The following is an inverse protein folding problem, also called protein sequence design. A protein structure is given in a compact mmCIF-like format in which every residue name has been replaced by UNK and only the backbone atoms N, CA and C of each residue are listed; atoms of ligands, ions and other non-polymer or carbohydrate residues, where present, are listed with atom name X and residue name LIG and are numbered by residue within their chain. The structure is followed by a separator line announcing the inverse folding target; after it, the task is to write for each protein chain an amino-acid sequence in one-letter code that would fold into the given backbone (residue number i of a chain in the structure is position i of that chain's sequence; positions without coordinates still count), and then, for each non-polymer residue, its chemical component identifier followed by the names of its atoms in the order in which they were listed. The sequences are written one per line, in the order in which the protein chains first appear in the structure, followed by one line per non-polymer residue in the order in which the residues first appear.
data_IF_955087318692
#
_entry.id   IF_955087318692
#
_cell.length_a   1.000
_cell.length_b   1.000
_cell.length_c   1.000
_cell.angle_alpha   90.00
_cell.angle_beta   90.00
_cell.angle_gamma   90.00
#
_symmetry.space_group_name_H-M   'P 1'
#
loop_
_entity.id
_entity.type
_entity.pdbx_description
1 polymer ?
#
# COMPACT_ATOMS: atom_id res chain seq x y z
N UNK A 1 26.98 -18.23 -23.46
CA UNK A 1 26.93 -16.64 -22.72
C UNK A 1 27.86 -17.57 -21.54
N UNK A 2 29.09 -17.20 -21.41
CA UNK A 2 30.16 -17.62 -20.19
C UNK A 2 29.46 -17.28 -19.03
N UNK A 3 29.24 -15.93 -18.70
CA UNK A 3 28.53 -15.59 -17.30
C UNK A 3 27.24 -16.18 -17.39
N UNK A 4 26.30 -16.65 -16.13
CA UNK A 4 25.03 -16.99 -16.27
C UNK A 4 24.10 -16.00 -15.31
N UNK A 5 23.32 -15.21 -15.45
CA UNK A 5 22.10 -14.71 -14.65
C UNK A 5 21.36 -15.16 -14.31
N UNK A 6 20.62 -15.22 -12.98
CA UNK A 6 19.43 -16.00 -12.64
C UNK A 6 18.77 -14.99 -11.47
N UNK A 7 17.67 -14.57 -11.77
CA UNK A 7 16.93 -13.68 -10.85
C UNK A 7 16.41 -14.71 -9.56
N UNK A 8 15.95 -13.66 -8.35
CA UNK A 8 14.96 -14.20 -7.46
C UNK A 8 13.98 -13.62 -7.42
N UNK A 9 12.25 -13.83 -7.01
CA UNK A 9 11.89 -12.57 -6.99
C UNK A 9 11.12 -12.07 -5.51
N UNK A 10 12.13 -11.04 -4.96
CA UNK A 10 11.96 -9.92 -4.45
C UNK A 10 11.25 -8.86 -4.10
N UNK A 11 10.39 -8.97 -3.30
CA UNK A 11 9.82 -7.85 -2.88
C UNK A 11 8.64 -7.62 -1.39
N UNK A 12 8.70 -7.18 -0.38
CA UNK A 12 7.40 -6.94 0.26
C UNK A 12 6.27 -6.73 -0.32
N UNK A 13 6.21 -5.87 -1.05
CA UNK A 13 5.03 -5.12 -1.62
C UNK A 13 4.05 -6.39 -2.52
N UNK A 14 4.63 -7.19 -2.52
CA UNK A 14 3.45 -8.02 -3.61
C UNK A 14 3.25 -7.87 -5.06
N UNK A 15 3.96 -6.84 -5.91
CA UNK A 15 3.74 -6.19 -6.77
C UNK A 15 4.87 -6.93 -7.74
N UNK A 16 5.36 -8.15 -7.78
CA UNK A 16 6.55 -9.06 -8.45
C UNK A 16 5.79 -10.38 -8.53
N UNK A 17 4.79 -10.28 -9.44
CA UNK A 17 3.94 -11.74 -9.80
C UNK A 17 3.24 -12.20 -10.88
N UNK A 18 2.82 -13.32 -11.50
CA UNK A 18 2.27 -13.67 -12.64
C UNK A 18 1.48 -14.89 -12.09
N UNK A 19 1.09 -15.56 -13.00
CA UNK A 19 0.35 -17.32 -13.36
C UNK A 19 2.05 -17.96 -12.96
N UNK A 20 3.34 -17.54 -12.69
CA UNK A 20 4.16 -18.63 -12.53
C UNK A 20 4.80 -18.42 -11.13
N UNK A 21 4.36 -16.97 -10.86
CA UNK A 21 5.42 -16.43 -9.88
C UNK A 21 4.48 -16.29 -8.74
N UNK A 22 3.64 -17.04 -8.18
CA UNK A 22 2.44 -17.04 -6.81
C UNK A 22 2.27 -15.91 -6.11
N UNK A 23 3.57 -15.67 -5.70
CA UNK A 23 4.09 -14.52 -4.72
C UNK A 23 5.88 -13.87 -4.51
N UNK A 24 5.85 -12.68 -4.10
CA UNK A 24 7.11 -12.32 -4.00
C UNK A 24 7.24 -12.24 -2.59
N UNK A 25 9.19 -12.89 -2.30
CA UNK A 25 9.43 -13.21 -0.57
C UNK A 25 9.56 -12.08 -0.18
N UNK A 26 9.57 -12.10 1.44
CA UNK A 26 8.95 -11.69 2.46
C UNK A 26 7.73 -10.75 2.54
N UNK A 27 6.86 -10.96 1.62
CA UNK A 27 5.29 -10.31 1.49
C UNK A 27 4.55 -11.04 2.79
N UNK A 28 4.72 -12.28 2.86
CA UNK A 28 4.13 -13.29 4.19
C UNK A 28 4.32 -12.45 5.45
N UNK A 29 6.07 -12.74 5.48
CA UNK A 29 6.93 -11.71 6.78
C UNK A 29 6.36 -10.64 7.51
N UNK A 30 6.22 -9.81 5.95
CA UNK A 30 6.11 -8.19 6.28
C UNK A 30 4.27 -8.36 6.61
N UNK A 31 3.20 -8.72 6.13
CA UNK A 31 2.10 -8.92 6.11
C UNK A 31 1.68 -9.32 8.04
N UNK A 32 2.23 -10.44 7.95
CA UNK A 32 2.06 -10.86 9.40
C UNK A 32 2.70 -9.96 10.12
N UNK A 33 3.46 -9.38 10.45
CA UNK A 33 4.39 -8.51 11.12
C UNK A 33 3.27 -7.17 11.23
N UNK A 34 2.60 -6.51 10.32
CA UNK A 34 1.72 -5.63 9.85
C UNK A 34 0.33 -5.66 10.41
N UNK A 35 0.00 -6.85 10.14
CA UNK A 35 -1.32 -7.62 11.13
C UNK A 35 -1.26 -7.39 12.49
N UNK A 36 -0.10 -7.95 12.65
CA UNK A 36 -0.44 -8.44 14.45
C UNK A 36 -0.48 -6.74 15.39
N UNK A 37 0.57 -5.99 14.53
CA UNK A 37 0.55 -4.85 14.51
C UNK A 37 -0.66 -3.77 15.04
N UNK A 38 -1.49 -3.73 13.91
CA UNK A 38 -3.05 -3.56 13.97
C UNK A 38 -4.19 -4.05 14.68
N UNK A 39 -3.45 -5.70 14.85
CA UNK A 39 -4.83 -6.44 15.32
C UNK A 39 -4.35 -6.09 17.33
N UNK A 40 -3.68 -5.53 17.34
CA UNK A 40 -3.38 -4.68 18.68
C UNK A 40 -3.73 -3.45 19.09
N UNK A 41 -3.61 -2.54 18.12
CA UNK A 41 -4.54 -1.10 18.19
C UNK A 41 -5.64 -1.00 18.07
N UNK A 42 -6.23 -2.77 17.38
CA UNK A 42 -7.60 -2.88 17.18
C UNK A 42 -8.12 -3.20 18.41
N UNK A 43 -7.69 -3.82 19.63
CA UNK A 43 -7.85 -4.17 20.37
C UNK A 43 -7.92 -3.27 21.89
N UNK A 44 -6.78 -2.41 21.36
CA UNK A 44 -6.53 -1.23 22.44
C UNK A 44 -8.23 -0.40 22.00
N UNK A 45 -8.28 -0.12 20.69
CA UNK A 45 -9.40 0.77 20.27
C UNK A 45 -10.31 0.60 20.84
N UNK A 46 -10.73 -1.19 20.77
CA UNK A 46 -11.88 -1.52 21.39
C UNK A 46 -12.12 -1.48 22.48
N UNK A 47 -11.29 -1.51 23.15
CA UNK A 47 -11.50 -1.16 24.79
C UNK A 47 -11.13 0.07 25.40
N UNK A 48 -10.55 1.27 24.76
CA UNK A 48 -10.63 2.38 24.93
C UNK A 48 -11.95 3.14 24.76
N UNK A 49 -12.33 3.00 23.47
CA UNK A 49 -13.40 3.55 22.58
C UNK A 49 -13.86 5.16 22.48
N UNK A 50 -12.78 5.30 22.04
CA UNK A 50 -12.27 6.90 21.81
C UNK A 50 -11.22 7.31 20.79
N UNK A 51 -11.04 6.84 19.60
CA UNK A 51 -10.10 6.70 19.26
C UNK A 51 -9.99 6.34 17.57
N UNK A 52 -9.81 6.96 16.55
CA UNK A 52 -9.44 7.11 15.44
C UNK A 52 -8.16 6.43 14.78
N UNK A 53 -8.23 5.28 14.82
CA UNK A 53 -6.44 4.69 14.13
C UNK A 53 -6.22 5.06 12.70
N UNK A 54 -5.44 6.10 12.03
CA UNK A 54 -5.36 5.72 10.77
C UNK A 54 -3.38 5.14 10.11
N UNK A 55 -3.92 4.58 9.47
CA UNK A 55 -2.71 3.39 9.38
C UNK A 55 -1.91 3.25 8.41
N UNK A 56 -1.09 4.13 8.20
CA UNK A 56 -0.39 4.10 6.88
C UNK A 56 0.76 2.71 6.74
N UNK A 57 0.02 2.05 5.45
CA UNK A 57 1.05 0.22 4.96
C UNK A 57 1.94 0.99 4.17
N UNK A 58 3.10 0.44 4.16
CA UNK A 58 4.33 0.57 3.30
C UNK A 58 3.64 -0.78 2.03
N UNK A 59 4.28 0.10 0.59
CA UNK A 59 3.31 -0.36 -0.39
C UNK A 59 2.85 0.85 -1.55
N UNK A 60 4.33 0.85 -2.53
CA UNK A 60 4.22 1.72 -3.05
C UNK A 60 3.46 1.84 -4.09
N UNK A 61 3.39 0.84 -5.12
CA UNK A 61 2.52 0.98 -5.94
C UNK A 61 1.22 -0.25 -6.54
N UNK A 62 1.08 -0.57 -5.21
CA UNK A 62 -0.16 -1.31 -5.25
C UNK A 62 -0.33 -1.36 -4.24
N UNK A 63 -1.98 -2.11 -3.42
CA UNK A 63 -2.44 -2.42 -2.66
C UNK A 63 -2.17 -3.31 -1.50
N UNK A 64 -1.53 -4.51 -2.13
CA UNK A 64 -1.36 -5.94 -1.76
C UNK A 64 -1.25 -6.13 -0.19
N UNK A 65 -0.43 -4.89 0.22
CA UNK A 65 -0.29 -5.45 1.89
C UNK A 65 -1.35 -4.50 2.83
N UNK A 66 -2.04 -3.87 1.84
CA UNK A 66 -3.17 -3.26 2.69
C UNK A 66 -4.16 -4.15 3.16
N UNK A 67 -4.38 -4.83 1.43
CA UNK A 67 -5.60 -5.88 1.16
C UNK A 67 -5.25 -7.04 2.66
N UNK A 68 -3.94 -7.45 1.95
CA UNK A 68 -3.73 -8.77 2.54
C UNK A 68 -3.85 -8.69 4.64
N UNK A 69 -3.30 -7.31 4.89
CA UNK A 69 -3.76 -6.71 6.75
C UNK A 69 -5.11 -6.69 6.41
N UNK A 70 -6.23 -6.21 5.86
CA UNK A 70 -7.33 -5.98 6.07
C UNK A 70 -8.10 -7.59 6.12
N UNK A 71 -7.99 -8.42 5.39
CA UNK A 71 -8.32 -9.95 5.15
C UNK A 71 -7.82 -10.74 6.75
N UNK A 72 -6.78 -9.93 7.14
CA UNK A 72 -6.26 -10.55 8.62
C UNK A 72 -6.79 -10.14 9.74
N UNK A 73 -7.02 -8.64 9.43
CA UNK A 73 -7.80 -8.01 10.86
C UNK A 73 -8.95 -7.44 11.02
N UNK A 74 -9.81 -7.32 9.35
CA UNK A 74 -10.79 -6.68 9.19
C UNK A 74 -10.93 -5.25 9.89
N UNK A 75 -10.28 -4.31 9.71
CA UNK A 75 -10.58 -3.27 10.06
C UNK A 75 -11.73 -2.36 9.78
N UNK A 76 -12.15 -1.01 9.78
CA UNK A 76 -13.02 -0.39 9.55
C UNK A 76 -13.25 0.03 7.89
N UNK A 77 -12.18 0.21 7.68
CA UNK A 77 -11.96 0.56 6.36
C UNK A 77 -10.64 0.37 6.00
N UNK A 78 -10.36 -0.24 4.97
CA UNK A 78 -9.29 -0.14 3.87
C UNK A 78 -9.29 0.45 2.85
N UNK A 79 -8.39 1.05 2.60
CA UNK A 79 -8.67 2.29 1.00
C UNK A 79 -7.37 0.81 -0.12
N UNK A 80 -8.61 1.05 -1.40
CA UNK A 80 -7.60 0.10 -2.26
C UNK A 80 -7.32 1.20 -3.13
N UNK A 81 -5.67 1.58 -3.86
CA UNK A 81 -5.59 2.55 -4.29
C UNK A 81 -5.98 2.03 -5.59
N UNK A 82 -6.18 0.55 -6.43
CA UNK A 82 -6.83 0.87 -8.00
C UNK A 82 -8.13 0.84 -7.65
N UNK A 83 -8.71 0.71 -6.58
CA UNK A 83 -10.19 0.71 -6.91
C UNK A 83 -10.80 2.32 -6.73
N UNK A 84 -9.53 2.79 -6.18
CA UNK A 84 -9.91 4.52 -6.03
C UNK A 84 -9.30 5.34 -7.59
N UNK A 85 -8.28 4.57 -8.20
CA UNK A 85 -8.35 5.13 -9.39
C UNK A 85 -9.55 4.62 -10.49
N UNK A 86 -9.76 3.56 -10.44
CA UNK A 86 -10.54 2.81 -11.35
C UNK A 86 -11.94 3.73 -10.77
N UNK A 87 -12.42 4.00 -9.89
CA UNK A 87 -13.49 4.95 -9.88
C UNK A 87 -13.66 6.04 -10.15
N UNK A 88 -12.18 6.99 -10.27
CA UNK A 88 -11.98 7.93 -10.34
C UNK A 88 -12.35 8.92 -9.01
N UNK A 89 -11.61 8.31 -7.96
CA UNK A 89 -12.42 8.99 -6.59
C UNK A 89 -11.68 10.31 -6.00
N UNK A 90 -12.69 11.20 -5.89
CA UNK A 90 -11.78 12.10 -5.68
C UNK A 90 -11.01 12.18 -3.71
N UNK A 91 -9.97 13.03 -3.38
CA UNK A 91 -9.84 13.00 -1.64
C UNK A 91 -11.06 13.77 -1.12
N UNK A 92 -11.59 14.60 -1.55
CA UNK A 92 -13.04 14.33 -1.22
C UNK A 92 -14.04 13.67 -0.81
N UNK A 93 -13.99 12.98 -1.93
CA UNK A 93 -15.25 11.75 -1.76
C UNK A 93 -14.66 10.20 -0.77
N UNK A 94 -13.16 10.13 -0.94
CA UNK A 94 -12.49 9.52 -0.32
C UNK A 94 -12.54 9.89 1.49
N UNK A 95 -12.89 11.33 1.99
CA UNK A 95 -12.81 11.83 3.32
C UNK A 95 -14.76 11.62 3.42
N UNK A 96 -15.40 12.24 2.44
CA UNK A 96 -16.61 11.70 2.92
C UNK A 96 -16.94 10.51 3.34
N UNK A 97 -16.57 9.44 2.36
CA UNK A 97 -17.10 8.04 2.41
C UNK A 97 -16.13 7.59 3.94
N UNK A 98 -15.44 7.84 4.20
CA UNK A 98 -14.64 8.17 5.47
C UNK A 98 -15.34 8.74 7.03
N UNK A 99 -16.00 9.94 6.79
CA UNK A 99 -16.94 10.51 7.40
C UNK A 99 -18.16 9.82 8.03
N UNK A 100 -18.85 9.56 6.64
CA UNK A 100 -19.81 8.24 6.77
C UNK A 100 -19.93 7.35 7.81
N UNK A 101 -18.92 6.41 7.45
CA UNK A 101 -18.66 5.82 8.21
C UNK A 101 -18.45 6.14 9.91
N UNK A 102 -17.33 6.66 9.98
CA UNK A 102 -17.16 7.34 11.56
C UNK A 102 -18.81 8.66 11.78
N UNK A 103 -19.34 8.25 11.19
CA UNK A 103 -21.02 8.96 11.96
C UNK A 103 -21.62 7.48 12.27
N UNK A 104 -22.17 6.95 11.41
CA UNK A 104 -22.70 5.85 11.36
C UNK A 104 -21.94 5.19 12.42
N UNK A 105 -20.79 4.88 13.08
CA UNK A 105 -20.44 4.05 14.11
C UNK A 105 -20.69 5.10 15.20
N UNK A 106 -20.93 6.18 14.93
CA UNK A 106 -20.84 7.26 16.45
C UNK A 106 -22.63 7.16 16.83
N UNK A 107 -23.44 6.39 15.98
CA UNK A 107 -24.58 6.01 16.24
C UNK A 107 -24.71 5.38 17.10
N UNK A 108 -23.72 4.17 17.17
CA UNK A 108 -24.51 2.46 17.90
C UNK A 108 -22.95 2.33 18.64
N UNK A 109 -21.91 2.18 18.00
CA UNK A 109 -20.74 1.11 18.19
C UNK A 109 -19.62 1.85 18.69
N UNK A 110 -19.83 3.18 18.98
CA UNK A 110 -19.39 4.54 19.56
C UNK A 110 -18.03 5.16 19.17
N UNK A 111 -17.28 6.38 19.41
CA UNK A 111 -16.42 7.08 18.83
C UNK A 111 -14.78 6.31 18.37
N UNK A 112 -14.59 5.35 17.97
CA UNK A 112 -13.36 4.70 17.85
C UNK A 112 -13.95 3.60 16.40
N UNK A 113 -12.64 3.43 15.58
CA UNK A 113 -11.79 2.55 14.86
C UNK A 113 -10.58 2.49 13.99
N UNK A 114 -10.61 1.56 12.87
CA UNK A 114 -9.49 1.70 12.25
C UNK A 114 -9.73 1.86 10.90
N UNK A 115 -8.46 2.74 9.96
CA UNK A 115 -8.41 2.80 8.86
C UNK A 115 -7.02 2.44 8.71
N UNK A 116 -7.08 1.68 7.44
CA UNK A 116 -5.73 1.16 6.64
C UNK A 116 -5.60 1.74 5.50
N UNK A 117 -4.57 2.51 4.93
CA UNK A 117 -3.92 2.89 4.08
C UNK A 117 -3.08 3.28 3.28
N UNK A 118 -2.99 2.09 1.85
CA UNK A 118 -1.77 2.12 0.97
C UNK A 118 -1.17 3.70 0.81
N UNK A 119 0.63 3.51 1.64
CA UNK A 119 0.95 4.70 1.14
C UNK A 119 1.08 5.41 -0.29
N UNK A 120 1.06 4.62 -1.38
CA UNK A 120 1.04 5.20 -2.51
C UNK A 120 -0.33 5.47 -3.03
N UNK A 121 -1.28 5.77 -2.32
CA UNK A 121 -2.85 6.16 -2.65
C UNK A 121 -3.08 7.57 -2.96
N UNK A 122 -2.11 8.43 -3.01
CA UNK A 122 -1.62 9.96 -3.79
C UNK A 122 -1.82 9.94 -4.90
N UNK A 123 -1.15 8.79 -5.30
CA UNK A 123 -1.05 8.43 -7.07
C UNK A 123 -1.94 8.15 -8.05
N UNK A 124 -2.70 7.42 -6.95
CA UNK A 124 -4.18 6.85 -7.54
C UNK A 124 -5.22 7.61 -7.44
N UNK A 125 -5.54 8.69 -6.87
CA UNK A 125 -6.68 10.17 -6.46
C UNK A 125 -6.44 10.55 -8.20
N UNK A 126 -7.30 10.80 -8.70
CA UNK A 126 -6.99 11.71 -10.09
C UNK A 126 -6.26 12.82 -10.27
N UNK A 127 -6.95 13.78 -9.44
CA UNK A 127 -6.30 15.71 -9.36
C UNK A 127 -4.96 15.54 -8.32
N UNK A 128 -4.79 14.28 -7.72
CA UNK A 128 -3.33 14.31 -6.89
C UNK A 128 -2.39 13.60 -8.57
N UNK A 129 -2.51 12.46 -8.82
CA UNK A 129 -1.72 11.96 -10.06
C UNK A 129 -1.25 13.65 -11.18
N UNK A 130 -2.66 14.27 -11.69
CA UNK A 130 -2.29 15.02 -12.47
C UNK A 130 -1.51 16.23 -11.66
N UNK A 131 -1.61 17.05 -10.43
CA UNK A 131 -0.63 17.85 -9.57
C UNK A 131 0.63 17.19 -9.44
N UNK A 132 0.83 15.64 -9.11
CA UNK A 132 2.06 15.16 -8.83
C UNK A 132 3.35 15.65 -10.28
N UNK A 133 2.35 15.02 -11.86
CA UNK A 133 2.76 14.88 -12.75
C UNK A 133 3.79 16.58 -13.17
N UNK A 134 2.59 16.94 -12.86
CA UNK A 134 2.51 18.73 -13.48
C UNK A 134 3.83 19.39 -12.79
N UNK A 135 4.19 19.12 -11.31
CA UNK A 135 5.28 19.59 -10.33
C UNK A 135 6.25 18.60 -10.71
N UNK A 136 6.71 17.66 -11.16
CA UNK A 136 7.72 16.76 -11.27
C UNK A 136 8.62 17.63 -12.80
N UNK A 137 7.26 17.37 -13.95
CA UNK A 137 7.55 18.29 -15.12
C UNK A 137 8.10 19.30 -14.54
N UNK A 138 7.68 20.20 -14.27
CA UNK A 138 7.61 21.86 -13.77
C UNK A 138 8.61 22.20 -13.17
N UNK A 139 8.94 21.43 -12.37
CA UNK A 139 10.53 21.84 -10.99
C UNK A 139 11.53 21.16 -11.68
N UNK A 140 11.15 20.62 -12.92
CA UNK A 140 12.72 19.48 -13.51
C UNK A 140 13.26 20.84 -14.55
N UNK A 141 12.19 21.49 -15.16
CA UNK A 141 12.20 22.42 -16.31
C UNK A 141 13.03 23.75 -15.88
N UNK A 142 12.21 23.75 -14.79
CA UNK A 142 12.82 25.41 -14.09
C UNK A 142 13.23 25.12 -12.57
N UNK A 143 14.29 24.17 -12.32
CA UNK A 143 14.65 23.67 -11.59
C UNK A 143 15.77 25.05 -10.25
N UNK A 144 16.25 25.98 -11.24
CA UNK A 144 17.05 26.99 -10.92
C UNK A 144 16.10 27.77 -10.39
N UNK A 145 15.23 28.59 -10.74
CA UNK A 145 14.00 29.39 -10.83
C UNK A 145 13.72 28.53 -8.93
N UNK A 146 12.81 27.39 -9.39
CA UNK A 146 12.31 26.97 -7.91
C UNK A 146 13.30 27.01 -6.79
N UNK A 147 14.32 26.34 -7.12
CA UNK A 147 15.35 26.42 -5.84
C UNK A 147 15.85 27.69 -5.36
N UNK A 148 15.80 28.96 -5.97
CA UNK A 148 16.60 30.38 -5.33
C UNK A 148 15.10 30.66 -4.45
N UNK A 149 14.12 29.97 -4.32
CA UNK A 149 12.94 30.41 -3.78
C UNK A 149 12.84 30.31 -2.26
N UNK A 150 13.14 31.08 -1.31
CA UNK A 150 13.53 30.79 -0.11
C UNK A 150 12.59 30.21 1.11
N UNK A 151 10.95 30.48 0.46
CA UNK A 151 10.11 30.47 1.74
C UNK A 151 8.69 29.66 0.90
N UNK A 152 8.09 28.86 1.96
CA UNK A 152 6.91 28.62 1.52
C UNK A 152 5.87 29.59 0.36
N UNK A 153 5.50 30.92 1.16
CA UNK A 153 4.87 31.53 0.44
C UNK A 153 5.34 31.86 -1.17
N UNK A 154 6.81 32.48 -1.55
CA UNK A 154 7.52 32.42 -2.61
C UNK A 154 7.03 31.56 -3.25
N UNK A 155 7.40 30.20 -3.35
CA UNK A 155 6.71 28.88 -3.82
C UNK A 155 5.65 28.33 -4.00
N UNK A 156 4.57 29.13 -3.36
CA UNK A 156 3.06 28.39 -3.70
C UNK A 156 2.87 30.06 -4.68
N UNK A 157 3.16 31.07 -4.43
CA UNK A 157 3.41 32.08 -6.22
C UNK A 157 3.48 31.33 -7.33
N UNK A 158 4.59 31.49 -6.97
CA UNK A 158 5.36 30.65 -8.28
C UNK A 158 5.04 29.35 -9.10
N UNK A 159 3.96 28.40 -8.13
CA UNK A 159 3.10 27.20 -8.48
C UNK A 159 1.98 27.51 -9.05
N UNK A 160 1.36 29.08 -8.44
CA UNK A 160 0.23 29.41 -8.85
C UNK A 160 0.70 29.88 -10.54
N UNK A 161 1.41 30.70 -10.95
CA UNK A 161 2.40 31.15 -11.85
C UNK A 161 2.11 30.22 -13.03
N UNK A 162 3.05 28.61 -12.28
CA UNK A 162 3.57 27.60 -13.31
C UNK A 162 2.55 26.45 -13.55
N UNK A 163 1.87 26.48 -12.68
CA UNK A 163 0.69 25.27 -12.78
C UNK A 163 -1.02 25.08 -13.36
N UNK A 164 -1.47 24.25 -13.99
CA UNK A 164 -2.59 24.43 -14.13
C UNK A 164 -3.70 25.57 -13.44
N UNK A 165 -4.61 25.93 -13.15
CA UNK A 165 -5.48 26.17 -12.82
C UNK A 165 -6.03 25.04 -11.69
N UNK A 166 -6.38 24.15 -12.18
CA UNK A 166 -7.03 22.73 -11.68
C UNK A 166 -6.06 22.43 -10.63
N UNK A 167 -4.67 22.09 -11.12
CA UNK A 167 -3.50 21.64 -10.26
C UNK A 167 -3.40 22.25 -9.29
N UNK A 168 -3.08 23.81 -9.26
CA UNK A 168 -2.88 24.69 -8.48
C UNK A 168 -4.07 24.44 -7.36
N UNK A 169 -5.50 24.94 -7.82
CA UNK A 169 -6.37 24.41 -6.64
C UNK A 169 -6.12 23.32 -5.70
N UNK A 170 -5.80 21.80 -6.51
CA UNK A 170 -6.07 21.22 -5.39
C UNK A 170 -4.52 21.00 -4.47
N UNK A 171 -3.12 21.69 -5.01
CA UNK A 171 -2.12 22.02 -4.05
C UNK A 171 -2.50 22.83 -2.76
N UNK A 172 -3.36 24.01 -3.37
CA UNK A 172 -4.04 25.06 -2.12
C UNK A 172 -4.60 24.07 -1.34
N UNK A 173 -5.47 23.78 -1.53
CA UNK A 173 -6.68 22.84 -0.50
C UNK A 173 -6.25 21.76 0.13
N UNK A 174 -4.84 21.69 0.20
CA UNK A 174 -3.49 20.58 0.72
C UNK A 174 -3.40 21.57 2.18
N UNK A 175 -3.19 20.72 3.62
CA UNK A 175 -3.28 21.14 4.83
C UNK A 175 -1.72 22.10 4.63
N UNK A 176 -1.26 22.91 5.08
CA UNK A 176 0.33 23.31 4.77
C UNK A 176 1.18 22.49 4.94
N UNK A 177 1.57 21.80 5.81
CA UNK A 177 2.16 20.76 6.42
C UNK A 177 2.32 19.81 5.54
N UNK A 178 1.70 18.80 4.89
CA UNK A 178 1.11 18.34 3.65
C UNK A 178 1.67 18.55 2.27
N UNK A 179 1.12 19.90 1.93
CA UNK A 179 1.49 20.99 0.69
C UNK A 179 3.54 21.29 0.85
N UNK A 180 3.81 21.41 1.75
CA UNK A 180 5.15 21.27 2.14
C UNK A 180 5.93 19.92 1.44
N UNK A 181 5.72 18.74 1.75
CA UNK A 181 6.18 17.74 1.32
C UNK A 181 6.07 17.53 0.18
N UNK A 182 5.31 18.11 -0.76
CA UNK A 182 5.12 18.41 -2.27
C UNK A 182 6.07 18.79 -2.64
N UNK A 183 7.01 19.60 -1.88
CA UNK A 183 7.73 20.60 -2.14
C UNK A 183 9.36 20.43 -1.97
N UNK A 184 9.29 19.22 -1.48
CA UNK A 184 10.13 18.61 -0.64
C UNK A 184 11.57 17.94 -1.62
N UNK A 185 12.74 17.41 -1.39
CA UNK A 185 13.96 17.60 -2.54
C UNK A 185 12.65 15.86 -3.53
N UNK A 186 13.35 15.60 -3.95
CA UNK A 186 12.97 14.79 -5.44
C UNK A 186 14.01 13.58 -5.31
N UNK A 187 13.51 12.24 -5.71
CA UNK A 187 14.10 11.36 -5.53
C UNK A 187 15.26 11.06 -6.22
N UNK A 188 16.73 10.07 -6.62
CA UNK A 188 17.33 10.13 -7.75
C UNK A 188 17.17 9.82 -9.20
N UNK A 189 15.21 9.84 -9.80
CA UNK A 189 14.81 9.79 -10.94
C UNK A 189 14.60 11.42 -10.99
N UNK A 190 14.32 12.12 -9.90
CA UNK A 190 13.08 13.50 -10.27
C UNK A 190 12.52 13.78 -9.66
N UNK A 191 11.90 12.64 -9.35
CA UNK A 191 10.08 12.62 -9.05
C UNK A 191 10.02 13.02 -7.57
N UNK A 192 8.60 13.45 -7.65
CA UNK A 192 8.14 13.26 -5.63
C UNK A 192 8.41 12.47 -5.05
N UNK A 193 9.03 12.48 -4.02
CA UNK A 193 9.14 11.28 -2.99
C UNK A 193 7.65 10.84 -2.06
N UNK A 194 6.82 10.12 -2.86
CA UNK A 194 5.29 10.10 -2.19
C UNK A 194 5.28 8.42 -1.08
N UNK A 195 6.04 8.27 -0.58
CA UNK A 195 6.81 7.71 0.13
C UNK A 195 6.71 8.15 1.82
N UNK A 196 7.40 9.49 1.27
CA UNK A 196 7.41 10.73 2.68
C UNK A 196 5.94 11.23 2.82
N UNK A 197 5.09 10.99 2.07
CA UNK A 197 3.91 12.00 2.00
C UNK A 197 3.33 11.47 3.24
N UNK A 198 2.91 12.21 4.13
CA UNK A 198 2.33 11.75 5.24
C UNK A 198 0.52 11.47 4.59
N UNK A 199 0.50 10.79 3.86
CA UNK A 199 -0.69 10.39 3.57
C UNK A 199 -2.12 9.93 4.60
N UNK A 200 -2.22 9.35 5.72
CA UNK A 200 -2.38 8.93 6.84
C UNK A 200 -2.89 10.73 7.88
N UNK A 201 -1.85 11.59 7.72
CA UNK A 201 -2.41 12.45 8.34
C UNK A 201 -3.19 13.69 7.81
N UNK A 202 -2.67 13.65 5.90
CA UNK A 202 -3.55 13.88 4.91
C UNK A 202 -5.12 14.16 5.37
N UNK A 203 -5.36 12.30 5.19
CA UNK A 203 -6.55 12.03 4.96
C UNK A 203 -7.66 12.11 6.91
N UNK A 204 -6.85 11.99 8.16
CA UNK A 204 -6.99 12.74 9.31
C UNK A 204 -7.42 13.89 9.31
N UNK A 205 -6.49 15.18 9.02
CA UNK A 205 -7.17 16.32 9.33
C UNK A 205 -7.97 16.31 7.81
N UNK A 206 -8.39 16.33 7.09
CA UNK A 206 -9.32 16.19 6.01
C UNK A 206 -10.93 15.70 6.97
N UNK A 207 -10.41 14.66 7.18
CA UNK A 207 -11.64 13.70 7.98
C UNK A 207 -12.15 14.86 9.38
N UNK A 208 -11.36 15.27 9.84
CA UNK A 208 -11.51 16.18 11.41
C UNK A 208 -12.13 17.58 11.07
N UNK A 209 -11.73 18.27 9.79
CA UNK A 209 -12.02 19.30 9.23
C UNK A 209 -13.97 18.97 8.64
N UNK A 210 -14.19 18.28 7.48
CA UNK A 210 -15.12 17.76 7.33
C UNK A 210 -15.90 17.57 8.50
N UNK A 211 -16.24 16.67 9.38
CA UNK A 211 -16.53 16.46 10.57
C UNK A 211 -17.08 17.10 11.56
N UNK A 212 -16.31 18.71 11.44
CA UNK A 212 -16.43 19.67 12.27
C UNK A 212 -17.53 20.37 11.58
N UNK A 213 -17.74 20.84 10.24
CA UNK A 213 -18.79 20.87 9.16
C UNK A 213 -19.79 20.31 9.29
N UNK A 214 -20.03 18.40 9.40
CA UNK A 214 -20.98 18.23 9.87
C UNK A 214 -21.42 17.82 11.15
N UNK A 215 -20.88 18.43 11.77
CA UNK A 215 -20.94 19.21 13.15
C UNK A 215 -22.18 20.15 13.05
N UNK A 216 -21.69 21.30 12.63
CA UNK A 216 -22.45 22.35 12.29
C UNK A 216 -23.70 22.24 12.00
N UNK A 217 -23.64 21.14 10.65
CA UNK A 217 -24.58 20.85 9.96
C UNK A 217 -25.89 19.89 10.92
N UNK A 218 -25.26 19.67 11.85
CA UNK A 218 -25.78 18.39 12.65
C UNK A 218 -26.31 17.27 12.62
N UNK A 219 -25.46 16.94 11.54
CA UNK A 219 -25.72 15.35 10.91
C UNK A 219 -24.40 14.71 11.89
N UNK A 220 -23.82 15.10 12.08
CA UNK A 220 -22.60 14.40 13.06
C UNK A 220 -22.78 15.00 14.89
N UNK A 221 -22.56 13.96 15.45
CA UNK A 221 -22.67 14.39 17.06
C UNK A 221 -21.97 13.61 18.08
N UNK A 222 -20.88 12.78 17.09
CA UNK A 222 -19.60 12.17 17.79
C UNK A 222 -18.70 13.08 17.95
N UNK A 223 -17.95 12.08 18.71
CA UNK A 223 -16.65 12.80 19.20
C UNK A 223 -15.40 12.42 18.19
N UNK A 224 -14.81 13.21 17.53
CA UNK A 224 -13.55 12.56 16.94
C UNK A 224 -11.88 12.88 17.69
N UNK A 225 -11.12 11.72 17.69
CA UNK A 225 -9.72 12.46 17.92
C UNK A 225 -8.91 11.09 16.99
N UNK A 226 -8.11 11.27 16.24
CA UNK A 226 -7.12 10.23 15.65
C UNK A 226 -5.74 10.29 16.53
N UNK A 227 -5.04 9.20 15.65
CA UNK A 227 -3.90 8.63 15.82
C UNK A 227 -3.39 8.61 14.85
N UNK A 228 -1.89 8.53 14.17
CA UNK A 228 -1.80 8.44 12.98
C UNK A 228 -0.80 7.03 13.25
N UNK A 229 -0.19 6.71 12.31
CA UNK A 229 0.74 5.06 12.11
C UNK A 229 1.47 5.41 10.75
N UNK A 230 2.55 4.72 11.01
CA UNK A 230 3.14 4.31 10.05
C UNK A 230 3.71 2.72 10.25
N UNK A 231 3.57 1.69 9.66
CA UNK A 231 4.21 0.89 9.40
C UNK A 231 5.20 0.21 8.19
N UNK A 232 6.50 0.12 8.13
CA UNK A 232 6.66 -0.62 7.04
C UNK A 232 8.43 -1.02 7.21
N UNK A 233 9.16 0.34 7.86
CA UNK A 233 10.47 -0.24 8.28
C UNK A 233 10.33 -1.73 9.31
N UNK A 234 9.88 -1.34 9.86
CA UNK A 234 9.77 -2.59 11.03
C UNK A 234 9.55 -3.86 10.74
N UNK A 235 8.98 -3.91 9.08
CA UNK A 235 8.61 -5.52 8.86
C UNK A 235 9.56 -6.03 7.75
N UNK A 236 10.12 -4.92 6.91
CA UNK A 236 11.01 -5.36 6.07
C UNK A 236 12.31 -6.34 6.71
N UNK A 237 12.75 -6.15 7.89
CA UNK A 237 14.22 -6.76 8.16
C UNK A 237 13.15 -7.54 10.18
N UNK A 238 12.31 -8.02 9.96
CA UNK A 238 12.02 -9.09 10.76
C UNK A 238 12.03 -10.28 10.32
N UNK A 239 12.51 -11.18 11.71
CA UNK A 239 12.92 -12.69 11.00
C UNK A 239 11.90 -13.35 10.28
N UNK A 240 12.11 -14.29 9.06
CA UNK A 240 11.17 -14.44 8.02
C UNK A 240 10.51 -15.23 8.67
N UNK A 241 9.26 -15.47 8.44
CA UNK A 241 8.38 -16.93 8.61
C UNK A 241 8.56 -18.40 8.00
N UNK A 242 8.12 -19.23 8.83
CA UNK A 242 8.55 -20.42 8.33
C UNK A 242 8.55 -20.45 6.95
N UNK A 243 7.15 -19.96 6.39
CA UNK A 243 6.94 -19.83 4.93
C UNK A 243 7.42 -19.23 4.13
N UNK A 244 8.51 -17.98 4.47
CA UNK A 244 9.51 -17.32 3.53
C UNK A 244 10.92 -17.96 3.50
N UNK A 245 10.90 -18.18 5.30
CA UNK A 245 12.37 -18.97 4.80
C UNK A 245 12.58 -20.42 4.11
N UNK A 246 11.39 -21.25 3.98
CA UNK A 246 11.28 -22.52 3.09
C UNK A 246 11.60 -22.04 1.85
N UNK A 247 10.57 -20.71 1.35
CA UNK A 247 10.32 -20.59 -0.34
C UNK A 247 11.52 -19.26 -0.23
N UNK A 248 12.60 -18.77 0.19
CA UNK A 248 13.63 -18.02 -0.17
C UNK A 248 14.81 -19.38 -0.68
N UNK A 249 14.43 -19.95 0.97
CA UNK A 249 16.19 -21.25 0.83
C UNK A 249 15.52 -21.93 -0.64
N UNK A 250 14.18 -22.14 -0.80
CA UNK A 250 14.04 -23.42 -2.26
C UNK A 250 14.33 -22.41 -3.16
N UNK A 251 13.79 -21.20 -4.10
CA UNK A 251 14.60 -19.99 -4.75
C UNK A 251 15.68 -20.33 -4.82
N UNK A 252 16.28 -19.65 -3.94
CA UNK A 252 18.07 -19.95 -3.66
C UNK A 252 18.22 -21.34 -4.26
N UNK A 253 18.47 -22.71 -3.92
CA UNK A 253 18.65 -23.90 -4.20
C UNK A 253 18.14 -24.25 -5.79
N UNK A 254 17.00 -23.85 -6.24
CA UNK A 254 16.48 -24.15 -7.29
C UNK A 254 17.42 -22.72 -8.45
N UNK A 255 17.83 -21.44 -7.86
CA UNK A 255 18.73 -20.94 -8.87
C UNK A 255 19.95 -21.45 -9.09
N UNK A 256 20.56 -22.16 -8.28
CA UNK A 256 21.88 -22.57 -8.49
C UNK A 256 21.35 -23.93 -9.42
N UNK A 257 20.56 -24.47 -9.38
CA UNK A 257 20.17 -25.82 -10.37
C UNK A 257 20.05 -25.49 -11.49
N UNK A 258 19.14 -24.33 -12.05
CA UNK A 258 18.96 -23.28 -13.09
C UNK A 258 20.46 -23.06 -13.43
N UNK A 259 21.32 -22.33 -12.94
CA UNK A 259 23.13 -22.28 -13.83
C UNK A 259 23.67 -23.44 -14.01
N UNK A 260 23.18 -24.49 -13.40
CA UNK A 260 23.65 -26.13 -13.49
C UNK A 260 23.50 -26.41 -14.64
N UNK A 261 22.01 -26.31 -14.98
CA UNK A 261 21.59 -26.87 -16.21
C UNK A 261 22.25 -26.09 -17.22
N UNK A 262 22.83 -25.12 -17.34
CA UNK A 262 23.34 -23.95 -18.52
C UNK A 262 22.52 -22.91 -18.74
N UNK A 263 21.27 -22.54 -18.33
CA UNK A 263 20.22 -21.76 -18.80
C UNK A 263 20.57 -20.49 -17.55
N UNK A 264 19.99 -18.90 -18.51
CA UNK A 264 20.32 -17.34 -18.28
C UNK A 264 19.17 -16.80 -18.35
N UNK A 265 19.11 -15.78 -17.73
CA UNK A 265 17.95 -15.27 -18.26
C UNK A 265 17.01 -14.98 -17.75
N UNK A 266 16.99 -16.52 -16.74
CA UNK A 266 15.35 -16.63 -16.13
C UNK A 266 15.61 -16.19 -14.60
N UNK A 267 14.21 -15.66 -13.74
CA UNK A 267 13.61 -16.11 -13.06
C UNK A 267 13.33 -17.20 -11.91
N UNK A 268 14.57 -17.86 -11.01
CA UNK A 268 14.18 -18.71 -9.91
C UNK A 268 12.06 -18.81 -9.58
N UNK A 269 11.82 -19.57 -10.27
CA UNK A 269 10.22 -20.00 -9.79
C UNK A 269 10.28 -21.39 -9.13
N UNK A 270 9.17 -20.94 -7.61
CA UNK A 270 8.54 -21.99 -7.20
C UNK A 270 7.29 -22.23 -7.01
N UNK A 271 6.57 -22.94 -7.31
CA UNK A 271 4.91 -22.97 -7.59
C UNK A 271 3.96 -23.95 -6.60
N UNK A 272 2.69 -23.77 -6.08
CA UNK A 272 2.25 -24.90 -5.64
C UNK A 272 2.08 -24.42 -4.11
N UNK A 273 2.46 -23.31 -3.70
CA UNK A 273 2.75 -22.60 -2.16
C UNK A 273 1.39 -22.56 -1.19
N UNK A 274 0.48 -22.89 -1.60
CA UNK A 274 -0.50 -23.13 -1.09
C UNK A 274 -0.47 -24.91 0.36
N UNK A 275 0.31 -25.62 -0.71
CA UNK A 275 0.43 -27.14 -0.12
C UNK A 275 2.25 -26.76 0.69
N UNK A 276 2.22 -27.99 1.47
CA UNK A 276 3.03 -28.41 2.60
C UNK A 276 4.53 -28.09 1.30
N UNK A 277 5.50 -27.57 2.27
CA UNK A 277 7.17 -27.52 0.87
C UNK A 277 7.28 -28.83 0.18
N UNK A 278 7.42 -29.66 0.84
CA UNK A 278 7.89 -30.86 0.18
C UNK A 278 6.71 -31.45 -1.16
N UNK A 279 5.89 -30.38 -1.49
CA UNK A 279 5.17 -30.72 -2.84
C UNK A 279 5.06 -29.35 -3.60
N UNK A 280 5.98 -28.65 -3.24
CA UNK A 280 6.32 -27.63 -4.03
C UNK A 280 6.94 -27.65 -5.37
N UNK A 281 6.39 -26.80 -6.39
CA UNK A 281 7.23 -27.66 -7.63
C UNK A 281 7.99 -26.18 -8.16
N UNK A 282 9.85 -26.55 -8.04
CA UNK A 282 10.66 -25.78 -8.63
C UNK A 282 10.38 -25.57 -10.14
N UNK A 283 10.76 -24.79 -11.07
CA UNK A 283 11.32 -24.31 -12.14
C UNK A 283 12.03 -22.79 -12.23
N UNK A 284 11.91 -22.62 -13.85
CA UNK A 284 12.34 -20.85 -14.04
C UNK A 284 11.45 -20.38 -15.23
N UNK A 285 11.50 -19.37 -14.93
CA UNK A 285 11.08 -18.49 -15.91
C UNK A 285 11.30 -17.87 -16.78
N UNK A 286 11.25 -17.25 -18.22
CA UNK A 286 11.98 -16.23 -18.92
C UNK A 286 12.08 -14.82 -18.09
N UNK A 287 12.70 -14.20 -17.42
CA UNK A 287 12.66 -12.65 -17.30
C UNK A 287 11.66 -11.84 -17.96
N UNK A 288 12.44 -12.12 -19.41
CA UNK A 288 11.36 -11.16 -21.01
C UNK A 288 9.88 -10.94 -20.59
N UNK A 289 8.78 -12.64 -20.13
CA UNK A 289 7.82 -12.58 -20.05
C UNK A 289 6.95 -11.46 -19.27
N UNK A 290 7.85 -11.25 -18.34
CA UNK A 290 7.22 -10.17 -16.76
C UNK A 290 7.43 -8.76 -18.01
N UNK A 291 8.12 -8.10 -18.55
CA UNK A 291 8.62 -7.04 -18.82
C UNK A 291 7.19 -6.34 -20.11
N UNK A 292 7.35 -5.07 -19.59
CA UNK A 292 6.57 -3.75 -20.97
C UNK A 292 7.67 -2.82 -21.33
N UNK A 293 6.90 -2.20 -22.31
CA UNK A 293 7.59 -0.60 -22.35
C UNK A 293 6.87 0.47 -21.17
N UNK A 294 7.75 1.25 -20.69
CA UNK A 294 7.38 2.15 -19.88
C UNK A 294 8.23 3.51 -20.19
N UNK A 295 7.79 4.86 -20.27
CA UNK A 295 8.48 6.11 -20.33
C UNK A 295 9.15 5.90 -19.57
N UNK A 296 10.59 6.49 -19.22
CA UNK A 296 11.65 6.82 -18.43
C UNK A 296 12.50 7.58 -18.67
N UNK A 297 12.83 8.97 -18.04
CA UNK A 297 13.31 9.73 -18.43
C UNK A 297 13.50 10.36 -19.95
N UNK A 298 11.45 10.52 -20.77
CA UNK A 298 11.71 11.35 -21.88
C UNK A 298 11.95 9.86 -22.92
N UNK A 299 12.42 8.58 -22.68
CA UNK A 299 12.57 6.96 -23.69
C UNK A 299 11.71 6.14 -22.51
N UNK A 300 11.48 5.54 -23.87
CA UNK A 300 10.65 4.16 -23.50
C UNK A 300 12.01 3.00 -23.28
N UNK A 301 11.83 2.53 -22.26
CA UNK A 301 13.07 1.57 -21.53
C UNK A 301 11.76 0.75 -21.27
N UNK A 302 12.47 -0.83 -21.64
CA UNK A 302 11.99 -2.24 -21.11
C UNK A 302 11.93 -2.52 -19.57
N UNK A 303 10.81 -2.82 -18.87
CA UNK A 303 10.93 -2.84 -17.32
C UNK A 303 10.27 -4.04 -17.34
N UNK A 304 10.32 -4.06 -16.14
CA UNK A 304 8.94 -5.26 -15.09
C UNK A 304 7.74 -4.88 -15.02
N UNK A 305 6.81 -5.23 -15.49
CA UNK A 305 5.67 -4.83 -15.22
C UNK A 305 4.88 -4.96 -13.55
N UNK A 306 4.89 -4.15 -13.03
CA UNK A 306 4.02 -4.05 -11.49
C UNK A 306 3.01 -4.96 -11.93
N UNK A 307 2.54 -5.89 -10.64
CA UNK A 307 1.17 -6.84 -10.82
C UNK A 307 0.69 -5.52 -9.83
N UNK A 308 -0.87 -4.98 -9.88
CA UNK A 308 -1.58 -4.82 -9.11
C UNK A 308 -2.55 -5.37 -8.57
N UNK A 309 -3.46 -4.89 -7.04
CA UNK A 309 -4.16 -5.50 -6.81
C UNK A 309 -5.53 -6.22 -8.03
N UNK A 310 -5.69 -6.90 -8.41
CA UNK A 310 -7.05 -7.12 -9.19
C UNK A 310 -8.21 -7.32 -8.99
N UNK A 311 -9.29 -5.65 -9.37
CA UNK A 311 -10.12 -5.65 -8.58
C UNK A 311 -12.08 -6.62 -8.75
N UNK A 312 -11.26 -7.66 -9.77
CA UNK A 312 -12.45 -8.79 -10.14
C UNK A 312 -11.77 -9.98 -9.54
N UNK A 313 -10.32 -10.12 -8.47
CA UNK A 313 -9.64 -11.34 -8.07
C UNK A 313 -10.63 -11.44 -6.93
N UNK A 314 -10.15 -12.55 -6.87
CA UNK A 314 -10.62 -13.32 -5.32
C UNK A 314 -10.45 -12.88 -4.06
N UNK A 315 -8.91 -12.34 -4.02
CA UNK A 315 -9.36 -10.97 -2.36
C UNK A 315 -9.22 -10.24 -2.31
N UNK A 316 -9.52 -9.39 -3.53
CA UNK A 316 -10.76 -8.15 -3.03
C UNK A 316 -12.07 -8.46 -3.46
N UNK A 317 -12.30 -9.33 -3.94
CA UNK A 317 -14.07 -9.69 -3.72
C UNK A 317 -14.36 -10.39 -2.25
N UNK A 318 -13.73 -10.91 -1.50
CA UNK A 318 -13.61 -11.37 -0.29
C UNK A 318 -13.22 -10.14 0.59
N UNK A 319 -12.89 -9.09 0.26
CA UNK A 319 -12.67 -7.79 1.13
C UNK A 319 -14.28 -7.04 0.67
N UNK A 320 -14.07 -7.03 -0.71
CA UNK A 320 -15.83 -5.89 -1.32
C UNK A 320 -16.61 -6.54 -0.40
N UNK A 321 -16.87 -7.53 -0.16
CA UNK A 321 -18.19 -8.19 0.06
C UNK A 321 -18.48 -8.41 1.56
N UNK A 322 -17.30 -8.11 1.89
CA UNK A 322 -17.50 -7.73 3.42
C UNK A 322 -17.71 -5.97 4.31
N UNK A 323 -16.91 -5.35 3.76
CA UNK A 323 -16.35 -4.12 4.06
C UNK A 323 -17.62 -3.46 4.57
N UNK A 324 -19.04 -3.12 3.97
CA UNK A 324 -19.93 -2.51 4.36
C UNK A 324 -20.42 -2.64 5.73
N UNK A 325 -20.09 -3.91 6.04
CA UNK A 325 -20.21 -4.56 7.53
C UNK A 325 -19.21 -4.06 8.50
N UNK A 326 -18.15 -4.60 8.16
CA UNK A 326 -16.98 -4.24 8.60
C UNK A 326 -16.34 -2.39 9.01
N UNK A 327 -17.17 -2.21 8.15
CA UNK A 327 -16.99 -0.25 8.25
C UNK A 327 -18.27 0.34 9.42
N UNK A 328 -19.18 -0.81 9.60
CA UNK A 328 -20.71 -0.10 10.98
C UNK A 328 -20.02 -1.44 12.33
N UNK A 329 -19.55 -2.11 11.94
CA UNK A 329 -19.58 -3.76 13.01
C UNK A 329 -17.61 -3.22 14.19
N UNK A 330 -18.05 -3.73 14.88
CA UNK A 330 -16.56 -4.05 15.21
C UNK A 330 -16.21 -5.56 15.34
N UNK A 331 -15.75 -5.82 14.11
CA UNK A 331 -15.53 -7.52 13.49
C UNK A 331 -14.05 -7.66 13.83
N UNK A 332 -13.02 -6.78 14.25
CA UNK A 332 -11.93 -7.30 14.38
C UNK A 332 -11.58 -8.61 14.72
N UNK A 333 -10.19 -9.20 13.88
CA UNK A 333 -9.44 -10.00 14.37
C UNK A 333 -8.10 -9.82 14.59
N UNK A 334 -7.60 -10.66 15.52
CA UNK A 334 -6.23 -10.30 16.16
C UNK A 334 -5.52 -11.39 16.29
N UNK A 335 -4.66 -11.57 15.02
CA UNK A 335 -3.90 -11.87 14.91
C UNK A 335 -2.64 -12.05 15.87
N UNK A 336 -1.75 -13.02 16.06
CA UNK A 336 -0.73 -13.04 16.77
C UNK A 336 0.13 -12.89 15.80
N UNK A 337 1.44 -12.62 17.43
CA UNK A 337 3.02 -13.03 16.56
C UNK A 337 3.80 -14.27 15.79
N UNK A 338 4.00 -14.08 14.91
CA UNK A 338 4.74 -15.09 14.08
C UNK A 338 5.33 -16.41 15.29
N UNK A 339 4.27 -17.57 14.88
CA UNK A 339 4.65 -18.49 15.77
C UNK A 339 6.28 -19.59 15.04
N UNK A 340 7.55 -19.80 15.08
CA UNK A 340 8.34 -20.60 14.53
C UNK A 340 8.21 -22.30 14.90
N UNK A 341 7.40 -22.18 16.00
CA UNK A 341 7.62 -23.78 16.91
C UNK A 341 6.16 -24.16 17.39
N UNK A 342 5.54 -25.27 17.15
CA UNK A 342 4.33 -25.70 17.26
C UNK A 342 3.84 -26.28 16.08
N UNK A 343 2.06 -26.35 15.88
CA UNK A 343 1.72 -27.31 15.20
C UNK A 343 1.86 -26.38 14.00
N UNK A 344 2.03 -26.99 12.18
CA UNK A 344 2.32 -26.65 11.11
C UNK A 344 0.75 -25.74 10.83
N UNK A 345 -0.28 -25.63 11.35
CA UNK A 345 -1.39 -25.21 11.05
C UNK A 345 -1.44 -24.03 11.60
N UNK A 346 -0.30 -23.52 12.43
CA UNK A 346 0.28 -22.39 12.58
C UNK A 346 1.10 -21.33 12.22
N UNK A 347 2.49 -22.06 12.31
CA UNK A 347 3.67 -22.06 11.62
C UNK A 347 4.17 -21.47 10.10
N UNK A 348 3.39 -23.04 9.65
CA UNK A 348 3.38 -22.77 8.13
C UNK A 348 2.07 -22.27 7.22
N UNK A 349 1.85 -21.29 7.64
CA UNK A 349 0.30 -21.00 7.35
C UNK A 349 0.61 -19.73 6.10
N UNK A 350 0.45 -19.72 4.94
CA UNK A 350 0.36 -18.84 3.92
C UNK A 350 -0.55 -17.71 4.28
N UNK A 351 -0.37 -16.54 3.71
CA UNK A 351 -0.91 -15.36 3.32
C UNK A 351 -2.22 -15.88 2.69
N UNK A 352 -3.72 -15.24 3.67
CA UNK A 352 -4.82 -15.39 2.73
C UNK A 352 -5.23 -14.92 1.41
N UNK A 353 -4.37 -13.77 1.08
CA UNK A 353 -4.20 -13.74 -0.55
C UNK A 353 -3.88 -14.81 -1.19
N UNK A 354 -2.77 -15.54 -0.89
CA UNK A 354 -2.12 -16.66 -1.55
C UNK A 354 -3.07 -18.11 -1.34
N UNK A 355 -4.07 -17.78 -0.43
CA UNK A 355 -5.09 -19.29 -0.25
C UNK A 355 -6.49 -18.71 -1.32
N UNK A 356 -6.54 -17.23 -1.30
CA UNK A 356 -7.89 -16.81 -2.24
C UNK A 356 -8.06 -16.86 -3.50
N UNK A 357 -5.71 -16.96 -4.11
CA UNK A 357 -5.84 -16.56 -5.38
C UNK A 357 -5.82 -18.32 -5.95
N UNK A 358 -5.82 -19.07 -4.82
CA UNK A 358 -5.63 -20.57 -5.34
C UNK A 358 -7.34 -21.33 -5.13
N UNK A 359 -7.98 -20.95 -5.05
CA UNK A 359 -9.37 -21.62 -4.64
C UNK A 359 -10.23 -21.33 -6.02
#
# INVERSE_FOLDING_TARGET
VPTRVIGCPKTIDGDLKNEYIETSFGFDTACKTYSELIGNIERDANSAKKYWHFIKLMGRSASHIALECELQTQANICLISEEVEAKKMTLRQITDDICKAVAKRAEGAGNFGVILIPEGLVEFIPEMKVLIAELNDKMALKADEFNALKDFAAKKDWLKANLTPASFETFASLPEAIAAQFLADRDPHGNVQVSRIDTEKLLALSVEARLAEMKKEGTYKGKFSSYCHFFGYEGRCAFPSNFDADYCYSLGYNAFVLIASGVTGYLSSVRNLTAPAEKWIAGGIPLTMMMNMEQRHGSKKPVIRKALVELDGAPFKAYADNRDKWAVETAYLYPGAIQYYGPSEVCDQPTKTLKLEHK
#
